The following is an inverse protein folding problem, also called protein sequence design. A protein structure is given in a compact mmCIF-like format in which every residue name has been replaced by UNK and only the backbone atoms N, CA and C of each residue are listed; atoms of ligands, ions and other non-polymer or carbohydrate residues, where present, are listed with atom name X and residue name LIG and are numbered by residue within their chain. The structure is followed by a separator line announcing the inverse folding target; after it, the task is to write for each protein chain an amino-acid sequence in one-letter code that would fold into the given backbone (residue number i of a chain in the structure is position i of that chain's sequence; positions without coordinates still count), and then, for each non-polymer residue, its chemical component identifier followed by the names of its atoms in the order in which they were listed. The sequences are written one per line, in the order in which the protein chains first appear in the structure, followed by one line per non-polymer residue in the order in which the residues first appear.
data_IF_985078468159
#
_entry.id   IF_985078468159
#
_cell.length_a   1.000
_cell.length_b   1.000
_cell.length_c   1.000
_cell.angle_alpha   90.00
_cell.angle_beta   90.00
_cell.angle_gamma   90.00
#
_symmetry.space_group_name_H-M   'P 1'
#
loop_
_entity.id
_entity.type
_entity.pdbx_description
1 polymer ?
#
# COMPACT_ATOMS: atom_id res chain seq x y z
N UNK A 1 3.91 -4.01 -12.86
CA UNK A 1 4.52 -4.88 -12.06
C UNK A 1 4.89 -3.98 -10.89
N UNK A 2 5.16 -4.55 -9.08
CA UNK A 2 4.38 -4.01 -8.35
C UNK A 2 5.72 -2.29 -8.18
N UNK A 3 6.79 -2.57 -8.79
CA UNK A 3 7.31 -0.93 -8.87
C UNK A 3 6.78 -0.18 -10.14
N UNK A 4 6.16 -0.52 -10.88
CA UNK A 4 5.61 0.23 -11.56
C UNK A 4 4.36 1.43 -10.67
N UNK A 5 3.34 0.74 -9.59
CA UNK A 5 2.45 1.18 -8.78
C UNK A 5 2.53 2.37 -8.47
N UNK A 6 1.86 3.50 -8.72
CA UNK A 6 1.84 5.11 -8.15
C UNK A 6 0.59 5.34 -7.74
N UNK A 7 0.70 6.35 -6.91
CA UNK A 7 -0.38 6.94 -6.19
C UNK A 7 -1.51 7.72 -6.99
N UNK A 8 -1.19 8.08 -8.55
CA UNK A 8 -1.97 8.37 -9.07
C UNK A 8 -3.46 6.72 -9.59
N UNK A 9 -2.82 5.64 -10.07
CA UNK A 9 -3.62 4.29 -10.19
C UNK A 9 -3.64 3.77 -9.61
N UNK A 10 -3.42 4.13 -7.81
CA UNK A 10 -3.93 3.15 -6.67
C UNK A 10 -5.45 4.39 -6.33
N UNK A 11 -5.00 5.55 -6.75
CA UNK A 11 -6.47 6.36 -6.38
C UNK A 11 -7.57 6.42 -7.07
N UNK A 12 -6.97 5.97 -8.40
CA UNK A 12 -7.95 5.93 -9.93
C UNK A 12 -8.71 4.25 -9.49
N UNK A 13 -7.81 3.47 -9.20
CA UNK A 13 -8.45 2.02 -8.54
C UNK A 13 -9.17 2.26 -7.28
N UNK A 14 -8.80 3.27 -6.01
CA UNK A 14 -10.13 3.43 -5.16
C UNK A 14 -11.14 4.23 -5.77
N UNK A 15 -11.28 4.77 -6.65
CA UNK A 15 -12.49 5.62 -7.24
C UNK A 15 -13.54 4.52 -7.57
N UNK A 16 -12.76 3.83 -8.60
CA UNK A 16 -13.63 3.13 -9.15
C UNK A 16 -14.29 2.11 -8.50
N UNK A 17 -13.49 1.40 -7.90
CA UNK A 17 -13.83 0.32 -6.45
C UNK A 17 -15.20 1.25 -5.30
N UNK A 18 -14.61 1.97 -5.67
CA UNK A 18 -15.78 2.63 -4.57
C UNK A 18 -16.91 2.65 -5.04
N UNK A 19 -17.20 3.20 -6.22
CA UNK A 19 -18.40 3.85 -7.82
C UNK A 19 -18.84 2.71 -7.82
N UNK A 20 -18.28 1.46 -7.86
CA UNK A 20 -19.14 -0.28 -7.67
C UNK A 20 -19.95 -0.48 -6.44
N UNK A 21 -19.53 -0.38 -5.71
CA UNK A 21 -20.08 -0.36 -4.13
C UNK A 21 -19.41 -1.17 -2.77
N UNK A 22 -17.71 -1.36 -2.86
CA UNK A 22 -17.07 -1.95 -2.59
C UNK A 22 -17.31 -1.37 -1.06
N UNK A 23 -17.86 -1.94 0.06
CA UNK A 23 -18.26 -1.77 1.32
C UNK A 23 -16.86 -1.04 2.18
N UNK A 24 -15.66 -1.87 1.96
CA UNK A 24 -14.70 -1.38 2.40
C UNK A 24 -12.91 -2.01 2.14
N UNK A 25 -12.04 -1.52 2.20
CA UNK A 25 -10.88 -1.92 1.74
C UNK A 25 -9.75 -2.06 2.44
N UNK A 26 -9.07 -3.35 2.04
CA UNK A 26 -7.65 -3.70 3.31
C UNK A 26 -6.54 -3.03 2.70
N UNK A 27 -6.17 -2.18 3.26
CA UNK A 27 -4.84 -0.99 2.69
C UNK A 27 -3.92 -1.13 3.76
N UNK A 28 -2.91 -1.71 2.98
CA UNK A 28 -1.59 -1.80 3.52
C UNK A 28 -0.50 -0.74 3.90
N UNK A 29 -0.82 0.56 4.50
CA UNK A 29 -0.53 1.52 5.04
C UNK A 29 0.67 1.65 6.27
N UNK A 30 0.35 0.53 6.90
CA UNK A 30 1.57 0.28 8.30
C UNK A 30 2.93 0.16 7.47
N UNK A 31 2.54 -0.78 6.71
CA UNK A 31 3.70 -0.91 5.75
C UNK A 31 4.40 -0.34 5.25
N UNK A 32 5.89 0.09 6.50
CA UNK A 32 6.82 1.51 6.33
C UNK A 32 8.17 0.79 5.70
N UNK A 33 8.48 1.86 5.14
CA UNK A 33 9.80 1.26 4.49
C UNK A 33 11.29 0.81 5.88
N UNK A 34 11.15 1.89 7.06
CA UNK A 34 12.31 1.18 8.12
C UNK A 34 11.62 0.32 8.70
N UNK A 35 9.88 -0.54 8.70
CA UNK A 35 9.81 -1.54 9.35
C UNK A 35 10.31 -2.70 8.30
N UNK A 36 10.72 -2.67 6.72
CA UNK A 36 10.65 -4.24 6.42
C UNK A 36 12.04 -4.84 6.40
N UNK A 37 13.60 -3.89 7.35
CA UNK A 37 14.52 -4.51 7.48
C UNK A 37 14.02 -5.54 8.88
N UNK A 38 13.13 -5.23 9.19
CA UNK A 38 13.24 -5.48 10.53
C UNK A 38 12.44 -7.48 10.39
N UNK A 39 12.01 -6.90 9.40
CA UNK A 39 11.71 -8.74 8.79
C UNK A 39 12.70 -9.71 8.32
N UNK A 40 13.68 -9.35 8.29
CA UNK A 40 14.45 -10.31 7.13
C UNK A 40 14.92 -11.59 8.28
N UNK A 41 14.91 -11.49 9.67
CA UNK A 41 14.99 -12.58 10.53
C UNK A 41 14.02 -13.14 10.66
N UNK A 42 12.43 -13.44 10.41
CA UNK A 42 11.44 -13.91 10.23
C UNK A 42 11.62 -15.87 9.52
N UNK A 43 11.18 -16.58 10.01
CA UNK A 43 11.31 -17.88 9.76
C UNK A 43 10.41 -17.95 7.94
N UNK A 44 9.59 -17.11 8.00
CA UNK A 44 8.29 -17.26 6.77
C UNK A 44 8.50 -15.60 6.17
N UNK A 45 9.36 -14.70 6.65
CA UNK A 45 9.48 -13.53 5.88
C UNK A 45 8.13 -12.78 5.82
N UNK A 46 7.77 -12.05 5.12
CA UNK A 46 6.41 -11.77 4.59
C UNK A 46 5.77 -12.37 3.84
N UNK A 47 4.05 -12.65 4.86
CA UNK A 47 3.06 -13.55 4.15
C UNK A 47 2.22 -13.10 3.41
N UNK A 48 1.43 -11.91 4.02
CA UNK A 48 0.51 -10.64 3.92
C UNK A 48 1.32 -10.65 2.32
N UNK A 49 0.35 -11.12 1.16
CA UNK A 49 0.27 -10.79 -0.26
C UNK A 49 0.16 -9.52 -0.16
N UNK A 50 -0.21 -8.20 0.16
CA UNK A 50 -0.35 -7.08 0.33
C UNK A 50 0.52 -6.35 0.62
N UNK A 51 1.07 -7.16 1.83
CA UNK A 51 2.18 -6.06 2.13
C UNK A 51 3.72 -6.99 1.68
N UNK A 52 3.97 -7.85 1.07
CA UNK A 52 4.91 -8.07 0.43
C UNK A 52 4.92 -7.48 -0.86
N UNK A 53 3.61 -6.67 -1.78
CA UNK A 53 3.92 -5.61 -2.95
C UNK A 53 4.47 -4.44 -2.18
N UNK A 54 3.64 -3.87 -0.75
CA UNK A 54 4.49 -2.54 -0.62
C UNK A 54 5.65 -2.29 0.01
N UNK A 55 6.28 -3.87 0.48
CA UNK A 55 7.83 -3.82 0.76
C UNK A 55 8.47 -4.09 -0.27
N UNK A 56 8.09 -4.36 -1.21
CA UNK A 56 8.96 -4.49 -3.22
C UNK A 56 8.98 -3.27 -3.10
N UNK A 57 8.02 -2.48 -3.34
CA UNK A 57 8.19 -1.17 -4.02
C UNK A 57 9.08 -0.09 -3.19
N UNK A 58 8.64 -0.28 -1.52
CA UNK A 58 9.37 0.71 -0.77
C UNK A 58 10.75 0.39 -1.21
N UNK A 59 10.90 -0.71 -1.80
CA UNK A 59 12.61 -0.92 -1.70
C UNK A 59 13.20 -1.22 -2.66
N UNK A 60 12.54 -0.95 -3.89
CA UNK A 60 12.86 -0.96 -5.47
C UNK A 60 13.47 0.63 -5.40
N UNK A 61 12.27 1.44 -4.96
CA UNK A 61 12.30 3.29 -5.26
C UNK A 61 13.05 3.95 -3.87
N UNK A 62 13.45 2.50 -2.97
CA UNK A 62 14.23 3.75 -1.37
C UNK A 62 13.28 4.76 -0.81
N UNK A 63 11.96 4.41 -1.08
CA UNK A 63 10.83 5.99 -0.48
C UNK A 63 9.99 5.08 0.44
N UNK A 64 9.20 5.92 1.80
CA UNK A 64 8.18 5.71 2.08
C UNK A 64 7.19 4.98 1.69
N UNK A 65 6.22 4.44 1.93
CA UNK A 65 4.96 3.77 1.44
C UNK A 65 4.33 4.94 1.05
N UNK A 66 3.76 5.00 -0.06
CA UNK A 66 2.75 6.15 -0.67
C UNK A 66 1.27 6.01 -0.51
N UNK A 67 0.84 4.77 0.50
CA UNK A 67 -0.17 4.44 1.63
C UNK A 67 -0.18 4.78 2.23
N UNK A 68 1.22 5.30 2.97
CA UNK A 68 1.40 5.83 4.39
C UNK A 68 1.44 7.18 4.10
N UNK A 69 1.88 7.95 3.19
CA UNK A 69 1.99 9.13 2.63
C UNK A 69 0.82 9.67 1.98
N UNK A 70 0.10 9.42 1.50
CA UNK A 70 -1.36 9.69 0.98
C UNK A 70 -2.09 9.52 1.88
N UNK A 71 -1.94 8.54 2.97
CA UNK A 71 -3.35 8.69 3.71
C UNK A 71 -4.88 9.05 4.27
N UNK A 72 -4.35 10.18 4.08
CA UNK A 72 -5.32 11.67 4.20
C UNK A 72 -5.86 11.51 3.07
N UNK A 73 -5.48 11.77 2.42
CA UNK A 73 -6.65 11.68 0.82
C UNK A 73 -6.83 10.39 0.48
N UNK A 74 -6.71 9.46 0.97
CA UNK A 74 -7.36 8.10 1.04
C UNK A 74 -8.32 8.38 2.11
N UNK A 75 -8.47 8.63 2.88
CA UNK A 75 -9.39 9.19 3.88
C UNK A 75 -10.60 10.34 3.52
N UNK A 76 -10.32 11.23 2.50
CA UNK A 76 -11.39 12.20 1.96
C UNK A 76 -11.54 11.09 0.63
N UNK A 77 -11.30 10.18 0.11
CA UNK A 77 -11.91 9.59 -0.99
C UNK A 77 -12.73 8.80 -0.24
N UNK A 78 -12.55 8.11 0.81
CA UNK A 78 -13.29 6.80 1.68
C UNK A 78 -15.07 7.55 2.38
N UNK A 79 -14.25 8.63 2.70
CA UNK A 79 -15.40 9.56 3.34
C UNK A 79 -17.10 10.10 2.48
N UNK A 80 -16.46 10.10 0.95
CA UNK A 80 -17.51 10.84 0.28
C UNK A 80 -18.20 9.67 -0.17
#
# INVERSE_FOLDING_TARGET
VAEDLTWEIFRDTLIEQAEQGVDYFTIHAGVRLHHVPMTAKRTTGIVSRGGSIMAKWCLAHHKESFLYEHFEDICEIMKA
#
